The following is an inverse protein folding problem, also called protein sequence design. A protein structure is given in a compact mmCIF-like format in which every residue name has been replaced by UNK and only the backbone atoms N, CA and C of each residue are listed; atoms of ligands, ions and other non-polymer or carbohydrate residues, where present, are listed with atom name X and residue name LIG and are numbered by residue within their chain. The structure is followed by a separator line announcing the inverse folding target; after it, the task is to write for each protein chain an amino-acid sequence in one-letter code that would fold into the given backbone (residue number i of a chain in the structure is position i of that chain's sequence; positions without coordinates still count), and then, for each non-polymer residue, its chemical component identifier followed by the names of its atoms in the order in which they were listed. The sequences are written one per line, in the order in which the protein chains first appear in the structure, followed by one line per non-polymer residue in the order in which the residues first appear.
data_IF_395520145989
#
_entry.id   IF_395520145989
#
_cell.length_a   1.000
_cell.length_b   1.000
_cell.length_c   1.000
_cell.angle_alpha   90.00
_cell.angle_beta   90.00
_cell.angle_gamma   90.00
#
_symmetry.space_group_name_H-M   'P 1'
#
loop_
_entity.id
_entity.type
_entity.pdbx_description
1 polymer ?
#
# COMPACT_ATOMS: atom_id res chain seq x y z
N UNK A 1 7.44 8.44 24.58
CA UNK A 1 9.01 8.87 23.97
C UNK A 1 9.18 8.52 22.68
N UNK A 2 9.20 9.38 21.95
CA UNK A 2 9.55 8.84 20.52
C UNK A 2 10.98 8.61 20.41
N UNK A 3 11.36 7.39 20.19
CA UNK A 3 13.26 7.10 20.08
C UNK A 3 13.71 7.75 18.74
N UNK A 4 14.63 8.73 19.17
CA UNK A 4 15.80 9.30 17.67
C UNK A 4 16.50 8.01 17.43
N UNK A 5 15.90 7.61 16.09
CA UNK A 5 16.42 6.89 15.35
C UNK A 5 18.14 8.04 15.03
N UNK A 6 19.09 7.17 15.52
CA UNK A 6 20.68 8.33 14.94
C UNK A 6 20.18 8.34 13.43
N UNK A 7 21.36 9.39 13.15
CA UNK A 7 21.67 10.03 11.36
C UNK A 7 21.79 8.70 10.87
N UNK A 8 22.45 7.76 11.60
CA UNK A 8 23.16 6.49 10.36
C UNK A 8 21.78 5.58 9.73
N UNK A 9 20.64 5.46 10.90
CA UNK A 9 19.92 4.69 10.64
C UNK A 9 18.74 5.42 9.38
N UNK A 10 18.18 7.07 9.91
CA UNK A 10 17.92 7.47 8.61
C UNK A 10 18.03 7.47 6.87
N UNK A 11 19.64 7.24 7.02
CA UNK A 11 20.20 7.05 5.99
C UNK A 11 19.87 5.76 5.13
N UNK A 12 20.56 5.00 6.16
CA UNK A 12 20.02 3.66 5.64
C UNK A 12 18.48 3.23 5.13
N UNK A 13 17.25 3.81 6.19
CA UNK A 13 16.06 3.71 5.55
C UNK A 13 16.06 4.64 3.71
N UNK A 14 16.60 5.48 3.84
CA UNK A 14 16.48 6.51 2.58
C UNK A 14 17.00 5.67 1.26
N UNK A 15 18.05 5.45 1.60
CA UNK A 15 18.36 4.03 0.69
C UNK A 15 17.75 3.00 0.54
N UNK A 16 17.31 2.28 1.17
CA UNK A 16 16.29 1.06 1.12
C UNK A 16 14.98 1.42 0.96
N UNK A 17 14.08 2.45 1.04
CA UNK A 17 12.74 2.90 0.64
C UNK A 17 12.76 3.97 0.26
N UNK A 18 13.69 4.92 -0.01
CA UNK A 18 13.79 6.72 -0.20
C UNK A 18 13.27 7.00 1.14
N UNK A 19 13.58 8.63 1.00
CA UNK A 19 13.45 9.35 1.90
C UNK A 19 12.02 9.62 2.21
N UNK A 20 11.85 9.52 3.63
CA UNK A 20 10.52 10.12 4.37
C UNK A 20 9.92 11.58 3.89
N UNK A 21 8.64 11.97 2.91
CA UNK A 21 8.03 12.53 2.10
C UNK A 21 6.26 12.67 2.60
N UNK A 22 6.16 14.14 3.04
CA UNK A 22 5.05 14.36 3.57
C UNK A 22 3.91 13.71 1.94
N UNK A 23 2.53 13.50 2.10
CA UNK A 23 1.72 12.72 1.26
C UNK A 23 1.62 14.33 0.12
N UNK A 24 1.71 13.76 -1.54
CA UNK A 24 1.41 14.46 -2.38
C UNK A 24 0.20 15.31 -2.13
N UNK A 25 -1.24 14.76 -2.19
CA UNK A 25 -2.48 15.26 -1.06
C UNK A 25 -2.59 14.37 0.22
N UNK A 26 -3.37 14.98 0.68
CA UNK A 26 -4.70 14.45 1.86
C UNK A 26 -5.59 15.18 1.24
N UNK A 27 -6.58 13.69 1.45
CA UNK A 27 -8.38 14.22 1.39
C UNK A 27 -8.81 14.37 2.74
N UNK A 28 -9.43 15.08 2.93
CA UNK A 28 -10.14 15.29 4.06
C UNK A 28 -10.48 14.10 4.99
N UNK A 29 -11.31 13.29 5.35
CA UNK A 29 -10.94 12.46 6.20
C UNK A 29 -9.77 11.20 6.22
N UNK A 30 -9.12 11.34 5.64
CA UNK A 30 -7.59 10.42 5.55
C UNK A 30 -6.82 10.77 6.39
N UNK A 31 -6.81 12.36 7.17
CA UNK A 31 -6.26 12.91 8.43
C UNK A 31 -7.15 12.45 9.57
N UNK A 32 -8.78 12.09 9.72
CA UNK A 32 -9.37 11.81 10.80
C UNK A 32 -10.11 10.42 10.62
N UNK A 33 -9.51 9.64 9.77
CA UNK A 33 -10.52 8.04 9.94
C UNK A 33 -8.61 7.32 9.88
N UNK A 34 -8.88 6.02 10.63
CA UNK A 34 -8.36 4.91 10.01
C UNK A 34 -8.99 4.03 9.78
N UNK A 35 -8.61 3.58 8.52
CA UNK A 35 -9.06 2.22 8.03
C UNK A 35 -9.52 1.01 8.73
N UNK A 36 -10.71 0.56 9.41
CA UNK A 36 -11.00 -0.40 10.05
C UNK A 36 -10.16 -1.86 9.68
N UNK A 37 -9.62 -2.27 8.49
CA UNK A 37 -8.90 -3.36 7.86
C UNK A 37 -7.16 -3.13 8.17
N UNK A 38 -7.04 -1.29 8.93
CA UNK A 38 -5.61 -1.60 9.21
C UNK A 38 -4.70 -2.26 9.95
N UNK A 39 -3.66 -2.79 9.02
CA UNK A 39 -2.86 -3.94 10.44
C UNK A 39 -1.16 -3.16 9.70
N UNK A 40 -0.23 -2.96 10.85
CA UNK A 40 1.36 -3.09 10.71
C UNK A 40 1.55 -4.33 9.92
N UNK A 41 2.42 -4.27 9.67
CA UNK A 41 3.30 -5.71 8.52
C UNK A 41 3.49 -6.30 9.89
N UNK A 42 3.91 -7.90 10.74
CA UNK A 42 4.83 -7.98 11.78
C UNK A 42 4.29 -9.26 11.31
N UNK A 43 4.95 -10.40 12.22
CA UNK A 43 5.38 -11.99 12.23
C UNK A 43 3.79 -12.32 12.44
N UNK A 44 2.74 -12.32 12.85
CA UNK A 44 1.34 -12.67 13.22
C UNK A 44 0.33 -12.14 11.65
N UNK A 45 0.33 -11.10 11.93
CA UNK A 45 -0.23 -9.96 10.40
C UNK A 45 0.17 -10.76 8.88
N UNK A 46 1.32 -11.14 9.50
CA UNK A 46 2.11 -11.43 7.62
C UNK A 46 1.90 -13.15 7.88
N UNK A 47 1.38 -13.93 8.71
CA UNK A 47 0.96 -15.37 8.59
C UNK A 47 0.03 -15.34 8.25
N UNK A 48 -1.12 -14.71 8.70
CA UNK A 48 -2.93 -14.52 7.94
C UNK A 48 -2.61 -13.96 6.79
N UNK A 49 -1.61 -12.82 6.73
CA UNK A 49 -1.79 -12.07 4.75
C UNK A 49 -1.40 -13.49 3.89
N UNK A 50 -0.62 -14.22 4.87
CA UNK A 50 0.47 -15.18 3.61
C UNK A 50 -0.96 -16.63 3.60
N UNK A 51 -1.21 -16.57 4.16
CA UNK A 51 -2.66 -17.93 4.52
C UNK A 51 -3.87 -17.53 3.30
N UNK A 52 -4.16 -15.69 3.52
CA UNK A 52 -5.23 -15.72 2.24
C UNK A 52 -4.34 -15.77 1.19
N UNK A 53 -3.36 -15.35 1.02
CA UNK A 53 -2.45 -15.63 -0.55
C UNK A 53 -1.92 -17.14 -0.54
N UNK A 54 -1.96 -17.80 -0.13
CA UNK A 54 -2.00 -19.11 -0.24
C UNK A 54 -3.66 -19.60 -0.72
N UNK A 55 -4.15 -19.58 -0.67
CA UNK A 55 -6.14 -19.91 -0.82
C UNK A 55 -6.13 -19.26 -2.21
N UNK A 56 -5.39 -18.03 -2.33
CA UNK A 56 -6.09 -17.39 -3.62
C UNK A 56 -5.26 -17.82 -4.73
N UNK A 57 -4.08 -18.28 -4.29
CA UNK A 57 -2.77 -18.96 -5.62
C UNK A 57 -3.03 -20.38 -5.73
N UNK A 58 -3.81 -20.99 -4.79
CA UNK A 58 -4.48 -22.42 -5.02
C UNK A 58 -5.51 -22.52 -6.01
N UNK A 59 -6.33 -21.66 -6.33
CA UNK A 59 -7.64 -21.25 -6.87
C UNK A 59 -8.85 -20.98 -6.39
N UNK A 60 -9.08 -20.95 -5.74
CA UNK A 60 -10.45 -21.11 -4.65
C UNK A 60 -10.79 -19.47 -5.64
N UNK A 61 -12.02 -19.42 -6.26
CA UNK A 61 -12.59 -18.88 -7.43
C UNK A 61 -12.91 -17.32 -6.62
N UNK A 62 -13.64 -17.18 -5.36
CA UNK A 62 -14.13 -16.30 -4.81
C UNK A 62 -12.51 -15.60 -4.02
N UNK A 63 -11.59 -15.92 -3.92
CA UNK A 63 -10.32 -15.02 -3.18
C UNK A 63 -9.42 -14.54 -5.02
N UNK A 64 -9.64 -15.26 -5.74
CA UNK A 64 -9.16 -14.66 -6.89
C UNK A 64 -9.60 -13.57 -7.71
N UNK A 65 -11.04 -13.69 -7.90
CA UNK A 65 -11.75 -12.67 -8.35
C UNK A 65 -11.24 -11.57 -7.04
N UNK A 66 -11.91 -11.16 -6.16
CA UNK A 66 -11.76 -10.46 -5.07
C UNK A 66 -10.60 -10.12 -4.53
N UNK A 67 -9.37 -10.39 -5.22
CA UNK A 67 -8.07 -10.03 -5.01
C UNK A 67 -7.65 -9.35 -6.40
N UNK A 68 -8.05 -9.81 -7.36
CA UNK A 68 -7.87 -9.18 -8.39
C UNK A 68 -8.29 -7.98 -8.81
N UNK A 69 -10.01 -7.53 -8.51
CA UNK A 69 -10.45 -6.31 -8.13
C UNK A 69 -10.18 -5.33 -6.96
N UNK A 70 -9.88 -5.88 -6.08
CA UNK A 70 -9.78 -4.77 -4.15
C UNK A 70 -8.27 -4.94 -4.44
N UNK A 71 -7.69 -4.09 -4.50
CA UNK A 71 -5.95 -3.83 -4.34
C UNK A 71 -5.91 -3.34 -2.23
N UNK A 72 -5.29 -4.48 -2.06
CA UNK A 72 -4.32 -4.06 -0.47
C UNK A 72 -3.25 -3.11 -0.86
N UNK A 73 -3.83 -1.35 0.02
CA UNK A 73 -2.92 -0.81 0.03
C UNK A 73 -2.06 -1.05 0.98
N UNK A 74 -0.70 -0.57 0.55
CA UNK A 74 0.42 -0.98 1.35
C UNK A 74 1.36 0.47 1.35
N UNK A 75 2.14 0.87 2.72
CA UNK A 75 3.35 1.98 2.65
C UNK A 75 3.84 1.80 3.67
N UNK A 76 4.99 2.36 3.75
CA UNK A 76 5.93 2.35 4.72
C UNK A 76 6.34 4.05 5.01
N UNK A 77 5.93 3.68 6.59
CA UNK A 77 5.93 4.99 7.16
C UNK A 77 7.52 5.86 7.60
N UNK A 78 7.22 7.03 8.18
CA UNK A 78 8.95 7.59 8.08
C UNK A 78 10.32 6.73 8.89
N UNK A 79 9.24 5.93 9.73
CA UNK A 79 10.15 5.02 10.75
C UNK A 79 10.42 3.86 10.21
N UNK A 80 10.29 3.50 8.85
CA UNK A 80 10.59 2.04 8.26
C UNK A 80 9.38 0.77 8.53
N UNK A 81 8.93 1.55 9.29
CA UNK A 81 7.02 0.33 9.15
C UNK A 81 6.27 -0.03 8.39
N UNK A 82 6.21 -1.03 8.25
CA UNK A 82 5.58 -1.07 7.00
C UNK A 82 3.40 -1.68 7.59
N UNK A 83 2.64 -0.82 7.01
CA UNK A 83 1.50 -0.60 6.73
C UNK A 83 0.47 -1.29 5.95
N UNK A 84 -0.17 -1.85 5.90
CA UNK A 84 -1.66 -2.37 4.69
C UNK A 84 -3.37 -2.82 5.28
N UNK A 85 -4.05 -2.15 4.33
CA UNK A 85 -5.43 -2.21 4.11
C UNK A 85 -5.66 -2.48 3.60
N UNK A 86 -6.98 -2.99 3.35
CA UNK A 86 -7.80 -2.36 1.71
C UNK A 86 -8.30 -1.39 1.39
N UNK A 87 -8.43 -0.64 0.42
CA UNK A 87 -8.63 0.54 0.14
C UNK A 87 -10.15 0.70 0.83
N UNK A 88 -10.51 1.34 1.64
CA UNK A 88 -12.01 1.41 2.18
C UNK A 88 -12.59 2.97 1.89
N UNK A 89 -14.18 2.64 1.83
CA UNK A 89 -14.97 3.85 1.75
C UNK A 89 -15.97 4.26 2.72
N UNK A 90 -15.89 5.35 2.96
CA UNK A 90 -16.61 5.84 4.31
C UNK A 90 -18.28 6.68 3.80
N UNK A 91 -18.59 6.46 4.88
CA UNK A 91 -19.78 8.10 4.40
C UNK A 91 -19.00 8.88 4.68
N UNK A 92 -19.49 10.71 3.88
CA UNK A 92 -18.43 11.19 4.12
C UNK A 92 -18.97 12.60 5.47
N UNK A 93 -20.83 12.11 5.94
CA UNK A 93 -21.31 12.86 6.90
C UNK A 93 -21.60 11.70 8.11
N UNK A 94 -21.76 10.37 7.98
CA UNK A 94 -21.47 9.51 9.39
C UNK A 94 -19.95 8.95 9.80
N UNK A 95 -19.21 9.37 9.06
CA UNK A 95 -18.11 8.96 9.07
C UNK A 95 -17.61 7.19 9.47
N UNK A 96 -19.07 6.24 8.70
CA UNK A 96 -19.42 5.19 8.80
C UNK A 96 -18.76 4.28 7.39
N UNK A 97 -18.20 3.08 7.75
CA UNK A 97 -17.89 2.25 6.80
C UNK A 97 -18.45 1.70 5.41
N UNK A 98 -18.58 1.66 4.54
CA UNK A 98 -19.32 1.10 4.14
C UNK A 98 -18.96 -0.22 2.96
N UNK A 99 -18.19 0.41 2.45
CA UNK A 99 -17.73 -0.89 1.19
C UNK A 99 -15.91 -0.86 0.85
N UNK A 100 -15.46 -2.12 0.80
CA UNK A 100 -14.02 -1.61 -0.35
C UNK A 100 -14.47 -1.10 -1.26
N UNK A 101 -13.27 -0.47 -1.68
CA UNK A 101 -13.25 0.16 -3.16
C UNK A 101 -12.48 -0.96 -4.46
N UNK A 102 -13.27 -0.80 -5.03
CA UNK A 102 -12.81 -2.15 -6.57
C UNK A 102 -11.90 -1.12 -7.43
N UNK A 103 -11.09 -1.57 -7.46
CA UNK A 103 -10.22 -0.85 -8.65
C UNK A 103 -11.04 -0.12 -10.19
N UNK A 104 -10.17 0.72 -11.08
CA UNK A 104 -11.20 1.11 -11.66
C UNK A 104 -12.92 1.89 -11.48
N UNK A 105 -13.52 1.80 -10.01
CA UNK A 105 -14.92 2.18 -10.06
C UNK A 105 -14.43 3.82 -9.32
N UNK A 106 -15.37 4.14 -9.54
CA UNK A 106 -15.65 5.51 -8.94
C UNK A 106 -15.99 5.89 -7.43
N UNK A 107 -15.83 6.18 -6.31
CA UNK A 107 -16.32 6.65 -5.12
C UNK A 107 -18.05 7.36 -5.41
N UNK A 108 -18.60 6.67 -4.86
CA UNK A 108 -20.57 7.43 -4.72
C UNK A 108 -20.63 8.82 -4.27
N UNK A 109 -21.58 9.80 -4.53
CA UNK A 109 -21.37 10.99 -4.23
C UNK A 109 -22.33 10.77 -2.81
N UNK A 110 -21.39 11.57 -1.75
CA UNK A 110 -21.54 11.72 0.03
C UNK A 110 -20.53 10.80 0.10
N UNK A 111 -19.43 9.67 -0.44
CA UNK A 111 -18.97 8.83 0.30
C UNK A 111 -17.51 9.32 -0.34
N UNK A 112 -16.41 8.97 0.68
CA UNK A 112 -15.01 9.46 0.43
C UNK A 112 -13.99 7.84 0.48
N UNK A 113 -13.18 7.81 -0.44
CA UNK A 113 -11.99 6.78 -0.01
C UNK A 113 -11.20 6.94 1.07
N UNK A 114 -10.52 6.58 1.33
CA UNK A 114 -9.42 6.13 2.41
C UNK A 114 -8.11 5.66 2.08
N UNK A 115 -7.00 6.34 0.79
CA UNK A 115 -6.10 6.44 0.63
C UNK A 115 -4.59 6.07 1.45
N UNK A 116 -3.72 5.80 0.91
CA UNK A 116 -2.32 5.47 1.74
C UNK A 116 -2.35 6.80 3.21
N UNK A 117 -2.75 7.92 2.99
CA UNK A 117 -2.62 8.63 3.84
C UNK A 117 -3.37 8.61 5.15
N UNK A 118 -4.54 7.93 5.02
CA UNK A 118 -5.26 7.36 6.66
C UNK A 118 -4.33 6.54 6.83
N UNK A 119 -3.18 5.44 6.26
CA UNK A 119 -2.66 4.39 6.64
C UNK A 119 -1.65 4.98 8.00
N UNK A 120 -0.96 5.63 7.60
CA UNK A 120 -0.20 6.73 8.84
C UNK A 120 -0.54 8.02 9.06
N UNK A 121 -2.01 8.11 9.48
CA UNK A 121 -2.17 9.28 10.19
C UNK A 121 -2.15 10.59 9.32
N UNK A 122 -1.55 10.41 8.09
CA UNK A 122 -1.55 11.24 7.25
C UNK A 122 0.13 11.86 6.99
N UNK A 123 0.84 11.14 8.23
CA UNK A 123 2.24 11.81 7.97
C UNK A 123 2.87 11.42 7.17
N UNK A 124 4.38 11.96 6.80
CA UNK A 124 5.07 11.77 5.81
C UNK A 124 5.69 10.04 5.86
N UNK A 125 5.60 9.43 5.03
CA UNK A 125 5.98 7.83 4.42
C UNK A 125 7.34 8.17 2.96
N UNK A 126 7.25 6.90 2.96
CA UNK A 126 8.48 6.61 2.61
C UNK A 126 7.94 6.09 0.91
N UNK A 127 8.01 4.93 0.85
CA UNK A 127 7.76 4.29 -0.38
C UNK A 127 6.14 3.58 -0.02
N UNK A 128 4.92 3.82 -1.23
CA UNK A 128 3.84 2.70 -0.66
C UNK A 128 2.87 3.04 -2.36
N UNK A 129 2.30 1.96 -1.96
CA UNK A 129 1.47 1.42 -3.48
C UNK A 129 0.57 0.54 -3.33
N UNK A 130 0.20 -0.60 -4.26
CA UNK A 130 -0.92 -1.72 -4.10
C UNK A 130 -0.34 -3.09 -4.13
N UNK A 131 -0.95 -4.05 -3.36
CA UNK A 131 -0.68 -5.15 -3.85
C UNK A 131 -1.98 -6.08 -4.33
N UNK A 132 -1.93 -6.67 -5.28
CA UNK A 132 -2.94 -7.42 -5.87
C UNK A 132 -2.85 -9.10 -6.46
N UNK A 133 -3.85 -9.43 -6.60
CA UNK A 133 -3.48 -10.64 -7.56
C UNK A 133 -3.62 -10.76 -9.15
N UNK A 134 -2.48 -10.47 -10.08
CA UNK A 134 -2.57 -10.20 -11.27
C UNK A 134 -3.10 -11.59 -11.76
N UNK A 135 -4.12 -11.77 -12.57
CA UNK A 135 -4.56 -13.30 -13.31
C UNK A 135 -3.96 -13.35 -14.59
N UNK A 136 -3.65 -12.02 -14.82
CA UNK A 136 -3.03 -11.67 -16.72
C UNK A 136 -1.08 -12.06 -15.83
N UNK A 137 -0.75 -12.04 -15.06
CA UNK A 137 0.80 -11.86 -14.96
C UNK A 137 0.86 -13.09 -15.78
N UNK A 138 2.64 -12.84 -16.17
CA UNK A 138 3.05 -13.88 -16.83
C UNK A 138 4.47 -14.65 -16.24
N UNK A 139 4.74 -15.86 -16.35
CA UNK A 139 4.12 -16.96 -16.89
C UNK A 139 2.55 -17.74 -16.55
N UNK A 140 2.36 -17.21 -15.22
CA UNK A 140 1.73 -17.13 -14.35
C UNK A 140 1.08 -16.11 -14.03
N UNK A 141 -0.32 -16.57 -13.36
CA UNK A 141 -0.95 -15.52 -12.12
C UNK A 141 -0.26 -15.40 -11.25
N UNK A 142 0.01 -14.08 -10.67
CA UNK A 142 0.74 -14.06 -9.50
C UNK A 142 0.44 -13.11 -8.31
N UNK A 143 0.61 -12.99 -7.49
CA UNK A 143 0.48 -11.73 -6.31
C UNK A 143 1.80 -10.71 -7.08
N UNK A 144 1.06 -9.51 -7.01
CA UNK A 144 2.26 -8.41 -7.56
C UNK A 144 2.02 -7.47 -6.44
N UNK A 145 3.34 -6.64 -6.12
CA UNK A 145 3.59 -5.66 -5.32
C UNK A 145 4.09 -4.38 -6.05
N UNK A 146 3.10 -3.40 -6.33
CA UNK A 146 3.43 -1.95 -6.84
C UNK A 146 3.88 -0.90 -6.32
N UNK A 147 4.58 0.10 -6.75
CA UNK A 147 4.51 1.54 -5.97
C UNK A 147 3.53 2.24 -6.70
N UNK A 148 2.31 2.09 -6.96
CA UNK A 148 1.53 2.62 -7.18
C UNK A 148 0.45 3.44 -6.55
N UNK A 149 1.04 4.24 -5.78
CA UNK A 149 0.93 5.19 -4.84
C UNK A 149 0.75 6.60 -5.48
N UNK A 150 -0.44 7.16 -5.80
CA UNK A 150 -0.11 8.97 -6.75
C UNK A 150 0.51 9.49 -5.22
N UNK A 151 0.13 9.45 -4.16
CA UNK A 151 0.54 10.13 -2.63
C UNK A 151 2.03 9.73 -2.43
N UNK A 152 2.52 8.46 -2.30
CA UNK A 152 3.70 8.15 -2.13
C UNK A 152 4.72 7.34 -2.83
N UNK A 153 4.33 6.83 -4.14
CA UNK A 153 4.75 5.74 -4.65
C UNK A 153 5.41 6.23 -6.15
N UNK A 154 4.57 7.19 -7.06
CA UNK A 154 5.05 7.61 -8.16
C UNK A 154 5.70 9.05 -8.40
N UNK A 155 6.66 9.36 -7.76
CA UNK A 155 7.21 10.83 -6.96
C UNK A 155 8.65 10.78 -7.67
N UNK A 156 9.04 11.68 -7.80
CA UNK A 156 10.69 11.85 -7.75
C UNK A 156 11.07 11.20 -6.76
N UNK A 157 12.46 10.28 -7.23
CA UNK A 157 13.32 9.64 -5.79
C UNK A 157 12.51 8.33 -5.32
N UNK A 158 11.56 8.44 -5.95
CA UNK A 158 11.12 6.68 -6.03
C UNK A 158 11.94 6.04 -7.05
N UNK A 159 12.64 5.02 -6.91
CA UNK A 159 13.32 3.55 -7.49
C UNK A 159 12.47 2.05 -7.71
N UNK A 160 13.24 1.81 -8.68
CA UNK A 160 13.02 -0.05 -8.73
C UNK A 160 13.12 -0.56 -7.41
N UNK A 161 14.70 -0.07 -7.34
CA UNK A 161 15.45 -0.50 -6.09
C UNK A 161 14.43 -0.67 -4.38
N UNK A 162 13.84 0.70 -4.44
CA UNK A 162 12.98 0.99 -3.47
C UNK A 162 11.89 -0.13 -3.46
N UNK A 163 11.20 -0.67 -4.42
CA UNK A 163 10.11 -1.38 -4.29
C UNK A 163 10.84 -2.69 -4.51
N UNK A 164 11.79 -2.96 -5.09
CA UNK A 164 12.20 -4.50 -4.42
C UNK A 164 12.56 -4.94 -2.80
N UNK A 165 13.13 -3.84 -2.37
CA UNK A 165 13.42 -3.92 -1.08
C UNK A 165 12.12 -3.84 -0.09
N UNK A 166 10.99 -3.12 -0.74
CA UNK A 166 9.47 -3.21 0.04
C UNK A 166 9.32 -5.03 -0.25
N UNK A 167 9.19 -5.12 -1.76
CA UNK A 167 8.85 -7.22 -2.02
C UNK A 167 9.87 -7.78 -0.86
N UNK A 168 11.28 -7.13 -0.61
CA UNK A 168 12.28 -8.16 0.28
C UNK A 168 11.57 -8.20 1.79
N UNK A 169 10.89 -7.41 2.29
CA UNK A 169 10.96 -7.23 3.40
C UNK A 169 9.35 -7.89 3.60
N UNK A 170 8.27 -8.04 3.08
CA UNK A 170 7.15 -9.26 2.39
C UNK A 170 7.71 -10.47 2.68
N UNK A 171 9.07 -10.65 1.48
CA UNK A 171 10.13 -12.23 1.68
C UNK A 171 10.22 -12.51 2.83
N UNK A 172 10.67 -12.08 3.94
CA UNK A 172 11.50 -12.24 5.22
C UNK A 172 10.15 -12.86 6.21
N UNK A 173 8.63 -12.84 5.55
CA UNK A 173 7.83 -13.57 6.06
C UNK A 173 7.03 -14.25 5.35
N UNK A 174 8.15 -14.55 4.30
CA UNK A 174 7.39 -15.97 3.36
C UNK A 174 6.35 -15.69 2.46
N UNK A 175 5.95 -14.57 1.78
CA UNK A 175 5.24 -13.67 1.47
C UNK A 175 6.06 -13.52 -0.04
N UNK A 176 5.72 -14.64 -1.46
CA UNK A 176 5.77 -14.01 -2.30
C UNK A 176 5.72 -13.09 -3.19
N UNK A 177 5.60 -11.59 -3.69
CA UNK A 177 5.50 -10.87 -4.64
C UNK A 177 6.29 -10.41 -5.56
N UNK A 178 5.83 -10.19 -6.75
CA UNK A 178 6.22 -10.07 -7.97
C UNK A 178 6.04 -8.57 -8.17
N UNK A 179 7.77 -7.79 -7.86
CA UNK A 179 7.34 -6.49 -8.08
C UNK A 179 7.30 -6.08 -9.29
N UNK A 180 6.26 -4.70 -9.60
CA UNK A 180 5.80 -4.13 -10.96
C UNK A 180 5.79 -2.69 -10.58
N UNK A 181 7.03 -2.02 -11.26
CA UNK A 181 7.55 -0.93 -11.12
C UNK A 181 6.90 0.31 -11.78
N UNK A 182 6.01 1.31 -11.29
CA UNK A 182 5.51 2.13 -12.19
C UNK A 182 6.47 3.45 -12.12
N UNK A 183 6.79 3.91 -13.13
CA UNK A 183 7.62 5.14 -13.78
C UNK A 183 7.22 6.47 -13.06
N UNK A 184 7.92 7.68 -12.38
CA UNK A 184 7.27 8.53 -12.35
C UNK A 184 6.76 9.18 -14.14
N UNK A 185 5.68 9.32 -14.09
CA UNK A 185 5.24 10.07 -15.50
C UNK A 185 5.11 11.62 -15.15
N UNK A 186 5.84 11.93 -15.79
CA UNK A 186 6.94 13.19 -16.16
C UNK A 186 5.81 14.21 -15.84
N UNK A 187 5.72 14.38 -14.97
CA UNK A 187 3.87 15.38 -15.27
C UNK A 187 4.22 16.80 -16.71
N UNK A 188 3.54 16.55 -18.06
CA UNK A 188 3.44 17.53 -18.97
C UNK A 188 3.09 18.84 -18.58
N UNK A 189 3.52 19.66 -18.26
CA UNK A 189 3.22 21.10 -17.86
C UNK A 189 2.82 21.72 -18.97
N UNK A 190 1.10 21.40 -18.88
CA UNK A 190 0.74 22.06 -19.72
C UNK A 190 0.42 23.37 -19.36
#
# INVERSE_FOLDING_TARGET
MPGKGGPTLILALDETFGEALAPDRVDPLEGELRPQSLHRLSRDTARLLKQLMVVTEKGLGVTRYVYSELPILWVVDSVGKFWFSIEEVVNATTREYIFPRARYFRTAEGTQKLGHPALIEAGPGRIGGEILFDLHYKPSAAWCITNGSGRYGTRPGRTPDHLANAAKEFARYGIKLQDVFIPTMARNRT
#
